data_IF_321647070425
#
_entry.id   IF_321647070425
#
_cell.length_a   1.000
_cell.length_b   1.000
_cell.length_c   1.000
_cell.angle_alpha   90.00
_cell.angle_beta   90.00
_cell.angle_gamma   90.00
#
_symmetry.space_group_name_H-M   'P 1'
#
loop_
_entity.id
_entity.type
_entity.pdbx_description
1 polymer ?
#
# COMPACT_ATOMS: atom_id res chain seq x y z
N UNK A 1 8.48 10.44 0.49
CA UNK A 1 9.16 10.86 1.62
C UNK A 1 10.34 11.83 1.76
N UNK A 2 10.37 12.51 2.78
CA UNK A 2 11.67 13.23 3.33
C UNK A 2 12.54 13.12 3.99
N UNK A 3 12.60 11.49 4.20
CA UNK A 3 13.51 10.79 5.22
C UNK A 3 14.02 9.03 4.25
N UNK A 4 14.74 9.67 3.25
CA UNK A 4 15.49 8.80 2.88
C UNK A 4 16.16 6.87 3.99
N UNK A 5 16.11 7.17 5.54
CA UNK A 5 16.41 6.66 6.41
C UNK A 5 14.85 5.45 6.49
N UNK A 6 13.80 5.86 6.28
CA UNK A 6 12.50 5.48 5.89
C UNK A 6 11.96 5.02 5.11
N UNK A 7 12.87 4.59 4.18
CA UNK A 7 12.96 4.14 2.88
C UNK A 7 12.79 2.17 3.00
N UNK A 8 11.67 1.72 2.51
CA UNK A 8 10.82 0.64 2.23
C UNK A 8 12.28 -0.08 1.43
N UNK A 9 12.04 -1.27 1.76
CA UNK A 9 13.37 -2.15 0.68
C UNK A 9 13.12 -2.19 -1.04
N UNK A 10 12.26 -1.85 -1.44
CA UNK A 10 11.85 -1.78 -2.78
C UNK A 10 11.94 -0.53 -3.18
N UNK A 11 12.33 0.50 -2.34
CA UNK A 11 12.44 2.09 -2.48
C UNK A 11 11.46 2.70 -2.20
N UNK A 12 10.05 2.33 -1.85
CA UNK A 12 8.81 2.70 -1.75
C UNK A 12 9.17 3.64 0.01
N UNK A 13 8.30 4.99 -0.37
CA UNK A 13 8.26 6.02 0.41
C UNK A 13 7.06 6.15 1.39
N UNK A 14 6.99 6.60 2.81
CA UNK A 14 5.78 6.95 3.35
C UNK A 14 4.77 5.85 3.26
N UNK A 15 5.13 4.34 3.37
CA UNK A 15 4.61 2.98 3.40
C UNK A 15 3.72 3.17 5.06
N UNK A 16 4.20 3.68 5.69
CA UNK A 16 3.42 3.60 7.20
C UNK A 16 3.27 4.95 8.35
N UNK A 17 2.62 5.09 8.61
CA UNK A 17 2.41 6.48 9.73
C UNK A 17 2.27 7.31 8.88
N UNK A 18 2.00 7.97 7.56
CA UNK A 18 1.84 9.32 6.81
C UNK A 18 0.07 9.48 6.49
N UNK A 19 -0.19 8.50 5.60
CA UNK A 19 -1.45 8.36 5.10
C UNK A 19 -2.08 6.88 5.67
N UNK A 20 -3.16 6.73 6.12
CA UNK A 20 -3.20 4.89 5.86
C UNK A 20 -4.41 5.15 4.39
N UNK A 21 -3.62 3.67 3.94
CA UNK A 21 -3.76 4.13 2.57
C UNK A 21 -4.90 2.61 2.37
N UNK A 22 -5.72 2.89 1.08
CA UNK A 22 -7.26 1.84 0.80
C UNK A 22 -6.45 0.80 0.02
N UNK A 23 -6.81 -0.25 0.08
CA UNK A 23 -6.07 -1.25 -0.75
C UNK A 23 -7.66 -1.92 -1.42
N UNK A 24 -7.84 -2.87 -2.87
CA UNK A 24 -8.39 -3.18 -3.20
C UNK A 24 -8.92 -4.83 -2.54
N UNK A 25 -8.48 -5.12 -1.16
CA UNK A 25 -8.83 -6.37 -0.97
C UNK A 25 -9.94 -6.08 0.36
N UNK A 26 -10.59 -6.56 0.39
CA UNK A 26 -11.92 -6.70 1.03
C UNK A 26 -11.30 -7.40 2.25
N UNK A 27 -11.86 -7.12 3.62
CA UNK A 27 -12.07 -7.58 4.61
C UNK A 27 -11.86 -8.67 5.31
N UNK A 28 -11.40 -9.43 6.06
CA UNK A 28 -11.58 -11.06 6.36
C UNK A 28 -12.41 -10.89 7.72
N UNK A 29 -12.49 -9.44 8.31
CA UNK A 29 -13.58 -9.36 9.68
C UNK A 29 -15.17 -9.12 9.24
N UNK A 30 -14.53 -8.23 7.99
CA UNK A 30 -16.42 -8.19 7.15
C UNK A 30 -16.19 -7.49 5.56
N UNK A 31 -16.69 -8.38 4.76
CA UNK A 31 -16.38 -8.69 3.55
C UNK A 31 -17.64 -7.31 2.84
N UNK A 32 -18.45 -6.06 3.55
CA UNK A 32 -19.17 -4.96 3.24
C UNK A 32 -17.31 -3.96 3.43
N UNK A 33 -16.75 -4.06 3.73
CA UNK A 33 -15.31 -3.53 3.97
C UNK A 33 -14.06 -3.31 3.14
N UNK A 34 -13.25 -2.26 2.54
CA UNK A 34 -11.92 -3.23 2.38
C UNK A 34 -10.58 -2.59 3.66
N UNK A 35 -10.09 -3.43 3.54
CA UNK A 35 -8.66 -3.15 3.94
C UNK A 35 -8.28 -1.85 4.08
N UNK A 36 -7.62 -1.34 4.97
CA UNK A 36 -6.77 -0.12 4.90
C UNK A 36 -5.44 -0.14 5.83
N UNK A 37 -4.39 0.42 5.13
CA UNK A 37 -3.22 -0.16 5.66
C UNK A 37 -2.20 1.09 6.30
N UNK A 38 -1.42 -0.01 7.00
CA UNK A 38 0.17 1.44 7.23
C UNK A 38 -0.27 2.55 8.32
N UNK A 39 -1.39 2.85 8.59
CA UNK A 39 -1.79 3.61 9.76
C UNK A 39 -1.25 5.19 9.01
N UNK A 40 -1.40 6.10 9.98
CA UNK A 40 -1.68 7.68 9.94
C UNK A 40 -0.70 8.61 11.00
N UNK A 41 0.07 9.35 10.62
CA UNK A 41 0.41 10.45 11.46
C UNK A 41 0.43 10.67 12.95
N UNK A 42 -1.02 9.66 13.43
CA UNK A 42 -1.45 9.71 14.40
C UNK A 42 -1.51 8.61 15.25
N UNK A 43 -1.13 7.28 14.26
CA UNK A 43 -0.94 5.64 14.76
C UNK A 43 -0.07 5.60 15.30
N UNK A 44 1.04 6.52 15.66
CA UNK A 44 2.04 6.10 16.55
C UNK A 44 3.00 4.58 16.22
N UNK A 45 3.97 4.28 17.19
CA UNK A 45 4.29 2.82 17.02
C UNK A 45 3.29 2.11 16.41
N UNK A 46 2.56 2.01 16.51
CA UNK A 46 1.26 0.50 15.63
C UNK A 46 1.31 0.41 14.27
N UNK A 47 1.84 2.06 13.70
CA UNK A 47 1.99 2.30 12.35
C UNK A 47 3.38 0.88 11.70
N UNK A 48 2.62 0.23 10.83
CA UNK A 48 4.06 -0.34 9.97
C UNK A 48 3.00 -1.28 9.27
N UNK A 49 3.51 -2.45 8.52
CA UNK A 49 3.10 -3.20 7.14
C UNK A 49 2.29 -4.04 7.62
N UNK A 50 1.38 -4.34 8.89
CA UNK A 50 0.64 -5.27 9.27
C UNK A 50 -0.32 -4.23 10.21
N UNK A 51 -0.65 -3.19 9.91
CA UNK A 51 -1.43 -2.52 10.57
C UNK A 51 -2.63 -2.20 9.52
N UNK A 52 -4.02 -3.35 9.74
CA UNK A 52 -4.97 -3.12 8.88
C UNK A 52 -6.29 -3.15 9.94
N UNK A 53 -6.89 -2.07 9.30
CA UNK A 53 -7.98 -1.74 9.36
C UNK A 53 -9.04 -1.92 8.58
N UNK A 54 -10.59 -1.56 8.93
CA UNK A 54 -11.79 -1.73 7.83
C UNK A 54 -12.89 -1.23 8.34
N UNK A 55 -12.67 -0.21 9.00
CA UNK A 55 -13.64 0.72 9.87
C UNK A 55 -13.67 2.05 9.55
N UNK A 56 -13.68 2.33 8.36
CA UNK A 56 -13.58 3.53 6.91
C UNK A 56 -14.51 2.85 6.14
N UNK A 57 -15.29 3.84 5.71
CA UNK A 57 -16.56 3.53 4.86
C UNK A 57 -16.31 4.09 3.59
N UNK A 58 -16.15 3.01 2.68
CA UNK A 58 -15.84 3.35 1.29
C UNK A 58 -16.49 4.94 0.83
N UNK A 59 -17.43 5.21 0.96
CA UNK A 59 -18.40 6.53 0.94
C UNK A 59 -18.08 7.80 1.49
N UNK A 60 -17.13 7.57 2.51
CA UNK A 60 -16.70 8.62 3.49
C UNK A 60 -15.35 9.22 3.35
N UNK A 61 -15.30 10.55 3.17
CA UNK A 61 -13.48 11.08 2.96
C UNK A 61 -13.24 11.05 4.36
N UNK A 62 -12.47 10.87 4.84
CA UNK A 62 -11.42 10.70 6.03
C UNK A 62 -9.85 11.72 5.62
N UNK A 63 -10.02 12.39 6.87
CA UNK A 63 -8.66 12.99 6.50
C UNK A 63 -7.40 12.61 6.67
N UNK A 64 -7.17 11.35 7.07
CA UNK A 64 -6.24 10.36 7.20
C UNK A 64 -5.75 9.40 6.41
N UNK A 65 -7.06 9.08 5.63
CA UNK A 65 -7.06 8.05 4.46
C UNK A 65 -6.74 8.35 3.33
N UNK A 66 -5.81 7.92 2.25
CA UNK A 66 -5.41 8.12 0.94
C UNK A 66 -5.16 7.06 0.37
N UNK A 67 -4.56 6.84 -0.88
CA UNK A 67 -4.20 5.93 -1.99
C UNK A 67 -3.04 5.81 -2.57
N UNK A 68 -2.59 4.61 -3.11
CA UNK A 68 -1.51 4.91 -3.62
C UNK A 68 -2.16 3.93 -4.71
N UNK A 69 -2.00 4.01 -6.51
CA UNK A 69 -1.60 3.63 -6.96
C UNK A 69 -0.76 2.49 -7.07
N UNK A 70 -1.52 1.03 -7.75
CA UNK A 70 -0.27 -0.12 -7.90
C UNK A 70 -0.96 -0.61 -9.44
N UNK A 71 0.17 -1.48 -10.35
CA UNK A 71 -0.33 -1.97 -11.17
C UNK A 71 0.50 -3.07 -11.00
N UNK A 72 -0.15 -4.53 -12.07
CA UNK A 72 0.38 -5.87 -12.33
C UNK A 72 2.16 -5.14 -12.89
N UNK A 73 3.00 -6.42 -12.34
CA UNK A 73 4.75 -6.10 -12.97
C UNK A 73 4.55 -6.57 -14.57
N UNK A 74 4.94 -5.72 -15.28
CA UNK A 74 5.10 -5.91 -16.77
C UNK A 74 5.80 -7.09 -17.05
N UNK A 75 5.52 -7.98 -17.52
CA UNK A 75 6.30 -9.43 -18.37
C UNK A 75 7.38 -9.11 -18.46
N UNK A 76 8.52 -9.73 -18.05
CA UNK A 76 9.75 -9.69 -19.17
C UNK A 76 9.63 -10.30 -19.72
N UNK A 77 10.54 -9.20 -20.78
CA UNK A 77 10.17 -9.34 -21.96
C UNK A 77 11.39 -10.72 -22.07
N UNK A 78 10.65 -11.90 -22.49
CA UNK A 78 11.39 -13.16 -22.84
C UNK A 78 12.51 -12.62 -23.48
N UNK A 79 14.39 -12.73 -23.13
CA UNK A 79 15.04 -12.74 -23.86
C UNK A 79 14.91 -13.62 -25.03
N UNK A 80 14.79 -13.02 -26.47
CA UNK A 80 14.71 -13.78 -27.39
C UNK A 80 16.08 -14.48 -27.91
N UNK A 81 16.17 -15.31 -27.82
CA UNK A 81 18.14 -16.50 -27.79
C UNK A 81 17.75 -15.53 -29.34
N UNK A 82 18.41 -14.59 -29.70
CA UNK A 82 19.11 -14.35 -31.10
C UNK A 82 19.89 -15.43 -31.06
N UNK A 83 19.10 -16.58 -32.12
CA UNK A 83 19.96 -17.26 -33.16
C UNK A 83 20.57 -17.11 -34.23
N UNK A 84 21.76 -17.49 -34.16
CA UNK A 84 22.55 -16.73 -35.43
C UNK A 84 23.38 -18.10 -35.98
N UNK A 85 22.88 -19.05 -36.52
CA UNK A 85 23.50 -20.43 -37.26
C UNK A 85 24.72 -19.66 -37.92
#
# INVERSE_FOLDING_TARGET
GKKPECRGYFGVFDMSGNLAEWTGTKSGKNSRFYNVMGGFWESGPQSGCFDARYSYFPQNRHNPVGFRCCSNARPRLAETKRGTE
#
